data_IF_517162883228
#
_entry.id   IF_517162883228
#
_cell.length_a   1.000
_cell.length_b   1.000
_cell.length_c   1.000
_cell.angle_alpha   90.00
_cell.angle_beta   90.00
_cell.angle_gamma   90.00
#
_symmetry.space_group_name_H-M   'P 1'
#
loop_
_entity.id
_entity.type
_entity.pdbx_description
1 polymer ?
#
# COMPACT_ATOMS: atom_id res chain seq x y z
N UNK A 1 -23.62 -27.44 14.52
CA UNK A 1 -23.09 -25.91 14.55
C UNK A 1 -21.77 -25.83 15.06
N UNK A 2 -21.17 -27.02 14.91
CA UNK A 2 -19.80 -27.27 15.86
C UNK A 2 -18.55 -27.68 14.67
N UNK A 3 -18.91 -28.09 13.56
CA UNK A 3 -18.43 -28.29 12.34
C UNK A 3 -17.53 -27.27 11.61
N UNK A 4 -18.14 -26.07 11.64
CA UNK A 4 -17.56 -24.56 10.72
C UNK A 4 -16.29 -24.25 11.15
N UNK A 5 -15.57 -24.35 12.83
CA UNK A 5 -14.75 -23.54 13.01
C UNK A 5 -13.17 -23.66 13.40
N UNK A 6 -13.52 -25.52 12.84
CA UNK A 6 -12.03 -26.31 12.51
C UNK A 6 -11.22 -25.81 11.20
N UNK A 7 -12.40 -25.55 10.22
CA UNK A 7 -11.94 -25.49 8.75
C UNK A 7 -11.20 -23.73 8.69
N UNK A 8 -11.13 -22.81 9.60
CA UNK A 8 -10.54 -21.48 9.71
C UNK A 8 -9.17 -21.49 10.20
N UNK A 9 -8.62 -22.35 10.49
CA UNK A 9 -7.31 -22.32 11.38
C UNK A 9 -6.26 -22.59 10.44
N UNK A 10 -6.72 -23.05 8.78
CA UNK A 10 -5.06 -23.49 8.39
C UNK A 10 -5.59 -22.67 6.83
N UNK A 11 -5.80 -21.90 6.31
CA UNK A 11 -6.32 -21.18 5.65
C UNK A 11 -5.54 -19.40 5.61
N UNK A 12 -4.11 -19.09 6.49
CA UNK A 12 -3.53 -18.63 6.07
C UNK A 12 -2.62 -18.91 5.20
N UNK A 13 -3.00 -17.82 4.62
CA UNK A 13 -1.83 -17.59 2.95
C UNK A 13 -2.40 -18.23 1.97
N UNK A 14 -3.74 -18.00 0.98
CA UNK A 14 -4.04 -17.83 -0.04
C UNK A 14 -4.33 -16.67 -1.19
N UNK A 15 -3.95 -15.48 -1.66
CA UNK A 15 -4.78 -14.83 -2.15
C UNK A 15 -4.72 -15.21 -3.42
N UNK A 16 -5.89 -15.63 -3.72
CA UNK A 16 -6.21 -15.41 -5.10
C UNK A 16 -6.49 -14.21 -6.10
N UNK A 17 -5.65 -13.89 -7.01
CA UNK A 17 -6.45 -12.60 -7.48
C UNK A 17 -6.80 -13.18 -8.75
N UNK A 18 -7.65 -13.13 -9.12
CA UNK A 18 -8.72 -13.74 -9.99
C UNK A 18 -8.72 -12.73 -10.83
N UNK A 19 -7.93 -12.51 -12.05
CA UNK A 19 -7.66 -11.81 -13.31
C UNK A 19 -9.29 -11.83 -13.90
N UNK A 20 -10.11 -10.96 -13.77
CA UNK A 20 -10.75 -10.43 -15.07
C UNK A 20 -11.06 -9.91 -16.40
N UNK A 21 -10.17 -10.98 -16.92
CA UNK A 21 -10.42 -10.37 -19.01
C UNK A 21 -11.62 -9.54 -19.07
N UNK A 22 -12.13 -8.57 -18.57
CA UNK A 22 -13.48 -7.80 -19.05
C UNK A 22 -12.89 -6.86 -20.39
N UNK A 23 -13.25 -7.50 -21.68
CA UNK A 23 -13.43 -7.15 -22.56
C UNK A 23 -14.79 -6.89 -22.67
N UNK A 24 -15.22 -5.49 -22.49
CA UNK A 24 -16.26 -4.62 -22.97
C UNK A 24 -16.60 -3.66 -22.47
N UNK A 25 -16.56 -2.30 -22.69
CA UNK A 25 -16.79 -0.97 -22.78
C UNK A 25 -18.17 -0.65 -21.70
N UNK A 26 -17.55 -0.79 -20.41
CA UNK A 26 -18.45 0.28 -19.73
C UNK A 26 -18.15 1.17 -18.57
N UNK A 27 -18.31 2.16 -18.81
CA UNK A 27 -18.01 3.17 -17.89
C UNK A 27 -17.53 3.02 -16.56
N UNK A 28 -16.57 3.44 -16.00
CA UNK A 28 -16.01 3.82 -14.37
C UNK A 28 -16.51 2.82 -13.57
N UNK A 29 -15.91 2.34 -13.63
CA UNK A 29 -16.32 0.80 -12.50
C UNK A 29 -15.22 0.66 -11.42
N UNK A 30 -15.41 1.55 -10.46
CA UNK A 30 -15.08 1.55 -9.21
C UNK A 30 -14.48 0.34 -8.64
N UNK A 31 -13.34 -0.54 -9.08
CA UNK A 31 -13.21 -1.55 -8.58
C UNK A 31 -12.74 -1.69 -6.89
N UNK A 32 -13.86 -1.79 -6.31
CA UNK A 32 -13.55 -2.30 -4.91
C UNK A 32 -13.49 -3.23 -4.52
N UNK A 33 -11.54 -3.25 -4.22
CA UNK A 33 -11.30 -4.29 -3.39
C UNK A 33 -11.16 -4.83 -1.89
N UNK A 34 -12.45 -5.36 -1.26
CA UNK A 34 -12.95 -4.90 0.18
C UNK A 34 -11.96 -6.34 0.50
N UNK A 35 -10.77 -6.28 0.82
CA UNK A 35 -10.17 -7.78 1.34
C UNK A 35 -10.30 -7.59 3.14
N UNK A 36 -11.20 -8.87 3.50
CA UNK A 36 -10.76 -9.14 4.76
C UNK A 36 -9.89 -9.61 4.87
N UNK A 37 -9.03 -9.46 5.89
CA UNK A 37 -7.87 -10.36 6.74
C UNK A 37 -8.76 -10.17 8.26
N UNK A 38 -8.46 -11.54 8.80
CA UNK A 38 -9.07 -11.65 10.00
C UNK A 38 -8.53 -10.43 11.17
N UNK A 39 -8.93 -9.84 11.05
CA UNK A 39 -8.30 -8.05 12.30
C UNK A 39 -8.14 -7.07 11.70
N UNK A 40 -7.69 -7.30 10.23
CA UNK A 40 -7.46 -5.30 9.94
C UNK A 40 -8.63 -5.34 8.16
N UNK A 41 -9.07 -4.58 8.99
CA UNK A 41 -10.02 -4.08 7.85
C UNK A 41 -9.39 -2.82 6.79
N UNK A 42 -8.84 -2.94 5.41
CA UNK A 42 -7.83 -1.78 5.18
C UNK A 42 -9.32 -1.62 3.79
N UNK A 43 -9.54 -0.63 3.78
CA UNK A 43 -10.15 -0.16 2.16
C UNK A 43 -9.19 0.37 0.98
N UNK A 44 -9.23 -0.39 0.29
CA UNK A 44 -8.19 0.62 -1.15
C UNK A 44 -8.96 0.76 -2.44
N UNK A 45 -8.96 1.58 -2.91
CA UNK A 45 -8.77 2.14 -3.93
C UNK A 45 -7.99 2.90 -4.80
N UNK A 46 -7.43 1.99 -6.27
CA UNK A 46 -6.62 2.45 -7.16
C UNK A 46 -7.39 2.69 -8.57
N UNK A 47 -7.17 4.08 -8.60
CA UNK A 47 -7.67 4.74 -9.77
C UNK A 47 -6.52 5.13 -10.87
N UNK A 48 -7.06 6.07 -11.89
CA UNK A 48 -5.58 6.45 -12.71
C UNK A 48 -5.09 5.35 -13.56
N UNK A 49 -4.45 6.08 -14.43
CA UNK A 49 -3.35 5.42 -15.47
C UNK A 49 -2.24 5.55 -14.93
N UNK A 50 -1.47 3.97 -14.62
CA UNK A 50 -0.06 4.15 -14.04
C UNK A 50 0.70 2.84 -13.81
N UNK A 51 0.91 2.50 -13.17
CA UNK A 51 1.68 0.77 -13.09
C UNK A 51 1.06 -0.04 -12.56
N UNK A 52 0.96 -1.32 -12.66
CA UNK A 52 0.09 -2.01 -12.67
C UNK A 52 -0.36 -2.43 -11.32
N UNK A 53 -1.63 -2.10 -10.67
CA UNK A 53 -2.46 -2.02 -9.73
C UNK A 53 -2.11 -3.25 -8.68
N UNK A 54 -1.41 -4.32 -9.16
CA UNK A 54 -1.23 -5.53 -8.56
C UNK A 54 0.38 -5.06 -7.69
N UNK A 55 0.76 -4.66 -8.56
CA UNK A 55 1.66 -3.79 -7.55
C UNK A 55 1.78 -3.17 -6.69
N UNK A 56 0.92 -2.22 -6.75
CA UNK A 56 0.21 -1.09 -6.02
C UNK A 56 0.15 -2.10 -4.62
N UNK A 57 -0.88 -2.57 -4.63
CA UNK A 57 -1.65 -3.70 -3.93
C UNK A 57 -0.55 -4.38 -3.28
N UNK A 58 0.18 -4.99 -3.64
CA UNK A 58 1.09 -6.29 -3.50
C UNK A 58 1.62 -4.65 -2.15
N UNK A 59 2.48 -4.06 -2.82
CA UNK A 59 3.52 -3.11 -1.58
C UNK A 59 2.23 -2.50 -0.62
N UNK A 60 1.65 -2.23 -0.32
CA UNK A 60 0.84 -1.69 0.50
C UNK A 60 0.25 -2.74 1.44
N UNK A 61 -0.11 -3.83 0.97
CA UNK A 61 -0.52 -5.07 1.99
C UNK A 61 0.90 -4.94 2.76
N UNK A 62 2.05 -5.57 2.10
CA UNK A 62 2.84 -5.61 3.02
C UNK A 62 3.65 -4.92 3.86
N UNK A 63 3.18 -3.50 3.74
CA UNK A 63 3.86 -2.52 4.34
C UNK A 63 2.55 -2.25 5.50
N UNK A 64 1.73 -2.29 5.59
CA UNK A 64 0.31 -2.16 6.24
C UNK A 64 0.51 -3.57 7.01
N UNK A 65 0.52 -4.54 6.58
CA UNK A 65 0.62 -5.89 7.75
C UNK A 65 1.70 -5.49 8.61
N UNK A 66 2.90 -5.20 7.99
CA UNK A 66 4.11 -4.87 8.80
C UNK A 66 4.06 -4.06 9.91
N UNK A 67 3.86 -2.79 9.91
CA UNK A 67 4.26 -1.94 10.06
C UNK A 67 3.14 -1.05 10.74
N UNK A 68 1.42 -1.43 10.63
CA UNK A 68 0.27 -1.05 10.65
C UNK A 68 -1.12 -2.14 11.03
N UNK A 69 -0.67 -3.37 11.20
CA UNK A 69 -1.57 -4.40 11.91
C UNK A 69 -2.75 -4.47 12.19
N UNK A 70 -3.05 -3.22 13.05
CA UNK A 70 -3.62 -3.20 14.25
C UNK A 70 -4.77 -1.73 13.64
N UNK A 71 -4.42 -1.05 12.65
CA UNK A 71 -4.95 0.06 12.24
C UNK A 71 -5.92 -0.14 11.11
N UNK A 72 -7.49 0.33 11.75
CA UNK A 72 -8.17 0.74 10.17
C UNK A 72 -7.75 1.98 9.57
N UNK A 73 -7.77 1.68 7.91
CA UNK A 73 -7.07 2.45 7.45
C UNK A 73 -7.56 2.46 6.00
N UNK A 74 -8.33 3.79 5.84
CA UNK A 74 -9.06 3.79 4.01
C UNK A 74 -7.44 4.64 3.10
N UNK A 75 -7.18 4.01 1.86
CA UNK A 75 -6.47 4.82 1.26
C UNK A 75 -6.84 4.82 -0.19
N UNK A 76 -7.14 5.86 -0.78
CA UNK A 76 -6.94 6.33 -1.83
C UNK A 76 -5.63 6.19 -2.56
N UNK A 77 -5.51 5.61 -4.14
CA UNK A 77 -4.26 6.00 -4.72
C UNK A 77 -5.21 6.26 -6.09
N UNK A 78 -4.62 7.65 -6.42
CA UNK A 78 -4.39 8.26 -7.86
C UNK A 78 -3.31 8.14 -8.54
N UNK A 79 -3.22 7.60 -9.34
CA UNK A 79 -2.10 7.33 -10.45
C UNK A 79 -2.35 8.41 -11.59
N UNK A 80 -1.44 9.85 -11.63
CA UNK A 80 -1.09 11.23 -12.59
C UNK A 80 -0.38 11.86 -13.19
N UNK A 81 -0.17 12.46 -14.08
CA UNK A 81 0.92 13.19 -14.44
C UNK A 81 1.52 14.29 -13.32
N UNK A 82 2.02 13.67 -12.47
CA UNK A 82 2.98 14.67 -11.45
C UNK A 82 4.38 15.42 -12.32
N UNK A 83 4.93 15.29 -13.65
CA UNK A 83 5.96 15.68 -13.78
C UNK A 83 6.13 17.10 -14.02
N UNK A 84 4.95 17.70 -14.22
CA UNK A 84 4.27 19.20 -14.31
C UNK A 84 5.26 20.02 -12.67
N UNK A 85 4.50 19.37 -12.02
CA UNK A 85 4.95 19.57 -10.37
C UNK A 85 6.44 19.06 -9.86
N UNK A 86 6.70 18.78 -10.44
CA UNK A 86 8.76 18.25 -9.96
C UNK A 86 8.28 17.30 -9.41
N UNK A 87 7.55 16.35 -8.87
CA UNK A 87 7.14 15.61 -7.92
C UNK A 87 6.80 14.25 -8.33
N UNK A 88 7.19 13.31 -7.73
CA UNK A 88 7.13 11.85 -7.81
C UNK A 88 6.02 11.43 -6.87
N UNK A 89 5.45 11.60 -6.21
CA UNK A 89 4.25 11.54 -5.18
C UNK A 89 3.72 12.39 -4.03
N UNK A 90 2.29 12.07 -3.31
CA UNK A 90 2.06 12.91 -2.57
C UNK A 90 1.41 11.90 -1.74
N UNK A 91 1.17 12.06 -0.63
CA UNK A 91 0.35 11.97 0.59
C UNK A 91 -0.13 12.37 1.53
N UNK A 92 -1.63 12.87 1.05
CA UNK A 92 -2.75 13.60 2.03
C UNK A 92 -3.39 12.85 2.57
N UNK A 93 -3.83 13.54 4.01
CA UNK A 93 -5.07 13.43 4.97
C UNK A 93 -6.57 13.67 4.00
N UNK A 94 -6.96 12.73 4.12
CA UNK A 94 -8.67 12.85 3.62
C UNK A 94 -9.37 13.49 4.90
N UNK A 95 -9.74 14.39 4.90
CA UNK A 95 -10.45 14.87 5.93
C UNK A 95 -10.12 15.35 6.95
N UNK A 96 -10.47 15.06 8.41
CA UNK A 96 -9.89 15.28 9.25
C UNK A 96 -8.28 14.83 9.83
N UNK A 97 -7.74 16.18 9.95
CA UNK A 97 -5.92 15.82 10.36
C UNK A 97 -5.95 15.42 12.04
N UNK A 98 -6.96 15.15 12.72
CA UNK A 98 -7.08 14.72 13.72
C UNK A 98 -6.87 12.89 13.59
N UNK A 99 -5.97 12.19 14.27
CA UNK A 99 -6.13 10.80 14.27
C UNK A 99 -6.31 10.38 13.08
N UNK A 100 -5.76 10.54 11.78
CA UNK A 100 -6.61 10.58 10.77
C UNK A 100 -6.37 8.92 10.05
N UNK A 101 -7.21 8.50 9.73
CA UNK A 101 -7.90 7.55 9.27
C UNK A 101 -7.96 7.03 7.36
N UNK A 102 -8.13 8.14 7.01
CA UNK A 102 -8.29 8.34 5.43
C UNK A 102 -7.04 8.87 4.61
N UNK A 103 -6.63 8.34 3.31
CA UNK A 103 -5.76 9.18 2.69
C UNK A 103 -5.63 8.58 1.29
N UNK A 104 -5.29 10.18 1.23
CA UNK A 104 -5.03 10.31 -0.56
C UNK A 104 -3.53 9.92 -1.16
N UNK A 105 -3.53 9.07 -2.28
CA UNK A 105 -1.87 8.84 -2.28
C UNK A 105 -1.35 9.48 -4.08
N UNK A 106 -1.14 10.01 -4.35
CA UNK A 106 -1.09 10.44 -5.03
C UNK A 106 0.34 10.02 -6.12
N UNK A 107 0.75 9.50 -6.99
CA UNK A 107 1.75 8.66 -7.87
C UNK A 107 2.03 9.12 -9.24
N UNK A 108 2.95 9.68 -9.91
CA UNK A 108 3.37 9.70 -10.89
C UNK A 108 3.20 8.48 -12.19
N UNK A 109 2.98 8.84 -13.32
CA UNK A 109 2.60 7.85 -14.37
C UNK A 109 4.13 7.29 -14.97
N UNK A 110 4.71 7.70 -15.05
CA UNK A 110 5.69 7.58 -15.82
C UNK A 110 7.37 7.56 -15.07
N UNK A 111 6.98 6.50 -13.76
CA UNK A 111 8.20 6.09 -13.34
C UNK A 111 8.66 4.27 -13.84
N UNK A 112 10.15 4.18 -13.67
CA UNK A 112 10.32 2.63 -13.81
C UNK A 112 10.07 2.20 -12.49
N UNK A 113 9.90 0.95 -12.37
CA UNK A 113 9.36 0.12 -11.76
C UNK A 113 9.89 0.49 -9.75
N UNK A 114 11.45 0.60 -10.09
CA UNK A 114 12.09 1.06 -8.93
C UNK A 114 12.05 1.85 -7.96
N UNK A 115 11.91 2.98 -9.22
CA UNK A 115 11.15 4.39 -8.61
C UNK A 115 10.14 4.14 -7.99
N UNK A 116 8.78 3.71 -8.95
CA UNK A 116 7.86 3.62 -8.52
C UNK A 116 7.51 3.02 -6.88
N UNK A 117 8.19 2.02 -6.75
CA UNK A 117 8.03 0.93 -5.46
C UNK A 117 8.54 1.76 -4.71
N UNK A 118 9.53 2.67 -4.68
CA UNK A 118 10.80 3.25 -3.32
C UNK A 118 9.92 5.01 -3.40
N UNK A 119 9.00 5.49 -4.22
CA UNK A 119 8.04 6.13 -4.41
C UNK A 119 6.71 6.02 -3.26
N UNK A 120 6.34 4.86 -3.83
CA UNK A 120 4.87 4.41 -3.11
C UNK A 120 5.36 4.16 -1.47
N UNK A 121 6.66 3.28 -1.22
CA UNK A 121 6.86 3.21 -0.06
C UNK A 121 7.53 4.60 0.97
N UNK A 122 8.18 5.53 0.36
CA UNK A 122 8.25 6.82 0.61
C UNK A 122 6.52 7.45 1.50
N UNK A 123 5.77 7.94 0.35
CA UNK A 123 4.25 8.05 0.94
C UNK A 123 3.86 7.11 1.82
N UNK A 124 3.96 5.66 1.84
CA UNK A 124 3.35 5.42 3.18
C UNK A 124 4.01 5.63 4.56
N UNK A 125 5.81 6.38 4.59
CA UNK A 125 6.17 5.98 5.65
C UNK A 125 5.45 7.09 6.07
N UNK A 126 4.84 8.61 4.95
CA UNK A 126 3.90 9.73 5.32
C UNK A 126 2.75 9.20 6.08
N UNK A 127 2.31 7.94 5.50
CA UNK A 127 0.96 7.43 6.04
C UNK A 127 1.28 7.10 7.66
N UNK A 128 2.27 6.64 7.61
CA UNK A 128 2.65 5.96 8.45
C UNK A 128 2.50 6.97 9.94
N UNK A 129 3.78 8.42 9.49
CA UNK A 129 3.83 8.80 10.61
C UNK A 129 2.33 9.86 11.47
N UNK A 130 1.32 10.14 9.99
CA UNK A 130 0.11 10.38 10.46
C UNK A 130 -0.57 9.53 11.33
N UNK A 131 -0.78 8.15 11.18
CA UNK A 131 -1.43 7.09 11.67
C UNK A 131 -0.86 7.08 13.07
N UNK A 132 0.41 6.87 13.36
CA UNK A 132 1.46 7.22 14.65
C UNK A 132 1.03 8.07 15.57
N UNK A 133 0.73 9.66 14.81
CA UNK A 133 0.68 10.26 15.39
C UNK A 133 2.65 10.78 15.63
N UNK A 134 3.47 10.75 15.11
CA UNK A 134 4.91 12.10 15.08
C UNK A 134 4.06 12.86 14.02
N UNK A 135 3.51 12.69 13.04
CA UNK A 135 2.95 14.07 11.70
C UNK A 135 1.93 14.44 12.45
N UNK A 136 1.93 15.51 12.95
CA UNK A 136 0.16 16.21 13.14
C UNK A 136 -0.28 17.51 12.51
N UNK A 137 -0.65 17.92 12.64
CA UNK A 137 -1.31 19.66 12.07
C UNK A 137 -1.88 19.85 13.44
N UNK A 138 -2.18 21.18 13.88
CA UNK A 138 -2.41 21.59 15.14
C UNK A 138 -2.43 23.26 14.31
N UNK A 139 -3.73 23.64 14.83
CA UNK A 139 -4.23 25.42 14.17
C UNK A 139 -3.60 25.71 12.85
N UNK A 140 -3.06 24.83 12.27
CA UNK A 140 -2.70 25.13 10.56
C UNK A 140 -1.37 25.48 10.51
N UNK A 141 -0.76 24.30 11.39
CA UNK A 141 1.14 24.25 11.85
C UNK A 141 1.03 22.84 11.50
N UNK A 142 2.30 22.36 10.62
CA UNK A 142 2.44 20.91 10.58
C UNK A 142 3.56 20.83 12.02
N UNK A 143 3.67 19.76 12.38
CA UNK A 143 4.79 19.24 14.05
C UNK A 143 4.87 17.78 13.30
N UNK A 144 6.25 17.70 14.03
CA UNK A 144 7.19 16.29 13.56
C UNK A 144 7.70 15.98 15.27
N UNK A 145 7.09 14.82 15.82
CA UNK A 145 7.79 14.80 17.02
C UNK A 145 7.83 16.12 18.35
N UNK A 146 6.82 16.87 18.02
CA UNK A 146 6.48 17.99 18.84
C UNK A 146 7.46 19.71 17.79
N UNK A 147 7.93 19.34 16.74
CA UNK A 147 8.77 19.79 16.51
C UNK A 147 8.28 20.81 15.05
N UNK A 148 8.07 21.92 15.02
CA UNK A 148 7.76 23.02 14.27
C UNK A 148 8.31 23.02 12.49
N UNK A 149 7.38 22.02 12.19
CA UNK A 149 8.06 21.65 10.56
C UNK A 149 8.34 22.40 9.41
N UNK A 150 7.49 24.00 9.71
CA UNK A 150 7.78 25.31 9.02
C UNK A 150 9.18 25.94 9.18
N UNK A 151 9.49 25.62 10.17
CA UNK A 151 11.32 26.14 10.38
C UNK A 151 11.90 25.49 9.47
N UNK A 152 11.48 24.39 8.65
CA UNK A 152 12.85 23.69 8.05
C UNK A 152 12.71 23.87 6.43
N UNK A 153 13.69 24.25 5.29
CA UNK A 153 13.50 24.16 4.05
C UNK A 153 13.04 22.73 4.01
N UNK A 154 11.98 22.65 2.96
CA UNK A 154 11.18 21.17 2.82
C UNK A 154 12.07 19.94 2.62
N UNK A 155 13.89 20.04 2.22
CA UNK A 155 14.39 18.77 2.01
C UNK A 155 15.03 18.98 3.25
N UNK A 156 15.03 19.78 4.23
CA UNK A 156 15.53 19.46 5.89
C UNK A 156 14.52 19.23 6.72
N UNK A 157 13.18 19.01 6.72
CA UNK A 157 12.01 18.72 7.57
C UNK A 157 12.49 17.55 8.12
N UNK A 158 12.11 17.45 9.05
CA UNK A 158 12.81 15.85 9.89
C UNK A 158 11.77 14.73 9.88
N UNK A 159 10.29 14.79 9.20
CA UNK A 159 9.72 14.03 8.56
C UNK A 159 9.93 13.34 7.35
N UNK A 160 10.90 14.26 6.59
CA UNK A 160 11.06 14.11 4.70
C UNK A 160 12.34 13.25 5.23
N UNK A 161 13.23 13.79 5.87
CA UNK A 161 14.35 13.00 6.34
C UNK A 161 14.47 11.54 7.16
N UNK A 162 13.41 11.37 7.67
CA UNK A 162 12.61 10.24 7.78
C UNK A 162 12.56 9.43 6.75
N UNK A 163 11.36 9.84 5.73
CA UNK A 163 10.71 8.86 4.88
C UNK A 163 11.82 8.90 3.82
N UNK A 164 13.19 9.72 3.53
CA UNK A 164 14.05 8.59 2.57
C UNK A 164 15.00 8.28 3.24
N UNK A 165 15.28 7.99 4.61
CA UNK A 165 16.02 6.95 4.78
C UNK A 165 15.31 5.28 5.12
N UNK A 166 13.75 5.51 5.73
CA UNK A 166 13.13 4.43 5.18
C UNK A 166 12.98 3.78 4.18
N UNK A 167 12.73 4.65 3.33
CA UNK A 167 12.25 4.48 1.91
C UNK A 167 13.54 3.35 1.16
N UNK A 168 14.60 3.80 1.49
CA UNK A 168 15.73 2.65 0.91
C UNK A 168 15.82 1.36 2.17
N UNK A 169 15.78 1.89 3.27
CA UNK A 169 15.36 0.34 3.74
C UNK A 169 14.27 -0.95 3.33
N UNK A 170 13.26 0.07 3.27
CA UNK A 170 11.79 -0.99 2.73
C UNK A 170 12.18 -1.31 1.45
N UNK A 171 12.48 -0.16 0.87
CA UNK A 171 12.98 -1.15 -0.69
C UNK A 171 13.34 -2.33 -0.70
N UNK A 172 14.73 -2.68 -0.05
CA UNK A 172 15.84 -3.99 0.41
C UNK A 172 14.65 -4.60 0.67
N UNK A 173 13.97 -4.66 2.02
CA UNK A 173 13.09 -5.48 2.98
C UNK A 173 12.52 -6.15 1.94
N UNK A 174 11.45 -5.28 1.12
CA UNK A 174 10.32 -5.68 0.29
C UNK A 174 11.06 -6.77 -0.89
N UNK A 175 11.96 -6.14 -1.57
CA UNK A 175 12.34 -6.85 -2.79
C UNK A 175 13.39 -8.18 -2.01
N UNK A 176 13.90 -7.89 -1.12
CA UNK A 176 14.20 -9.15 -0.63
C UNK A 176 13.39 -10.63 -0.24
N UNK A 177 12.28 -9.94 0.66
CA UNK A 177 10.54 -10.41 0.66
C UNK A 177 10.20 -11.68 -0.23
N UNK A 178 10.25 -10.61 -1.48
CA UNK A 178 9.35 -11.19 -2.66
C UNK A 178 10.46 -12.49 -3.01
N UNK A 179 12.11 -12.04 -3.35
CA UNK A 179 12.73 -13.20 -3.36
C UNK A 179 12.74 -14.40 -2.84
N UNK A 180 12.13 -14.62 -1.63
CA UNK A 180 11.67 -15.73 -0.60
C UNK A 180 10.56 -16.25 -0.68
N UNK A 181 9.62 -15.98 -1.34
CA UNK A 181 8.39 -16.40 -1.54
C UNK A 181 8.53 -16.79 -3.13
N UNK A 182 9.00 -16.35 -4.16
CA UNK A 182 9.41 -17.02 -5.12
C UNK A 182 9.65 -18.13 -5.08
N UNK A 183 10.88 -18.16 -4.35
CA UNK A 183 11.54 -19.30 -4.38
C UNK A 183 11.02 -20.59 -3.31
N UNK A 184 9.69 -20.10 -2.46
CA UNK A 184 8.93 -21.06 -1.81
C UNK A 184 8.14 -21.33 -2.63
N UNK A 185 7.30 -20.76 -3.44
CA UNK A 185 6.68 -21.30 -4.54
C UNK A 185 7.44 -21.89 -5.80
N UNK A 186 8.27 -21.92 -5.87
CA UNK A 186 9.15 -22.48 -7.02
C UNK A 186 9.65 -24.28 -5.91
N UNK A 187 9.92 -24.03 -4.84
CA UNK A 187 10.13 -25.22 -3.84
C UNK A 187 8.91 -26.04 -4.14
N UNK A 188 7.67 -25.34 -3.92
CA UNK A 188 6.27 -26.06 -3.65
C UNK A 188 6.18 -26.68 -4.83
N UNK A 189 6.81 -26.22 -6.28
CA UNK A 189 5.27 -26.45 -7.36
C UNK A 189 6.34 -27.93 -7.86
N UNK A 190 6.87 -28.69 -6.91
CA UNK A 190 6.84 -30.35 -7.57
C UNK A 190 5.46 -30.67 -7.96
N UNK A 191 5.48 -31.28 -9.59
CA UNK A 191 4.53 -31.48 -10.49
C UNK A 191 3.46 -32.59 -9.84
N UNK A 192 2.74 -32.53 -8.88
CA UNK A 192 1.51 -33.40 -8.82
C UNK A 192 0.26 -32.60 -9.69
N UNK A 193 0.16 -33.78 -11.23
CA UNK A 193 -0.53 -33.74 -12.31
C UNK A 193 -1.73 -33.66 -11.50
N UNK A 194 -2.70 -33.02 -11.67
CA UNK A 194 -4.28 -33.22 -10.89
C UNK A 194 -5.02 -33.03 -12.60
N UNK A 195 -5.22 -34.18 -12.77
CA UNK A 195 -6.30 -34.52 -14.54
C UNK A 195 -7.95 -34.17 -13.25
N UNK A 196 -8.26 -33.26 -14.24
CA UNK A 196 -9.37 -32.92 -13.94
C UNK A 196 -10.52 -33.72 -14.61
N UNK A 197 -11.18 -34.66 -14.25
CA UNK A 197 -11.96 -35.37 -15.00
C UNK A 197 -13.68 -34.62 -14.80
N UNK A 198 -13.88 -34.12 -15.77
CA UNK A 198 -14.75 -33.10 -16.41
C UNK A 198 -16.49 -34.61 -16.54
N UNK A 199 -17.35 -34.11 -15.74
CA UNK A 199 -18.18 -35.08 -15.86
C UNK A 199 -19.65 -33.81 -16.63
#
# INVERSE_FOLDING_TARGET
MFLLLALAKNLTNYYYVKEYDCKREINFSLFFCLVFTLGNMYFLEISGYGYPKSVCQNVIYWFLNKYLPRHKINIEILHRGLKREGVYGYCDVNGSSYKPRNFLIELDTYMNKELYIKTLLHELVHLKQWVIGSLREKRGKTYYDKELVNNYEYLYQPHEIEARKEELILYDLYTNHKEMWTVHEAAHKSPKRFQFVVY
#
